data_IF_170647639449
#
_entry.id   IF_170647639449
#
_cell.length_a   1.000
_cell.length_b   1.000
_cell.length_c   1.000
_cell.angle_alpha   90.00
_cell.angle_beta   90.00
_cell.angle_gamma   90.00
#
_symmetry.space_group_name_H-M   'P 1'
#
loop_
_entity.id
_entity.type
_entity.pdbx_description
1 polymer ?
#
# COMPACT_ATOMS: atom_id res chain seq x y z
N UNK A 1 -19.44 63.99 -12.75
CA UNK A 1 -17.76 64.51 -12.17
C UNK A 1 -17.07 63.97 -12.78
N UNK A 2 -16.28 64.22 -13.67
CA UNK A 2 -15.40 63.60 -14.47
C UNK A 2 -14.27 63.76 -13.58
N UNK A 3 -13.52 62.24 -13.13
CA UNK A 3 -12.46 62.04 -12.72
C UNK A 3 -11.09 63.21 -13.71
N UNK A 4 -10.49 63.48 -12.34
CA UNK A 4 -9.24 64.87 -12.82
C UNK A 4 -7.97 63.59 -13.75
N UNK A 5 -7.04 63.65 -14.49
CA UNK A 5 -6.06 62.72 -14.78
C UNK A 5 -4.92 62.64 -13.44
N UNK A 6 -5.09 63.30 -12.46
CA UNK A 6 -4.22 63.10 -10.97
C UNK A 6 -5.13 62.18 -10.76
N UNK A 7 -6.41 61.65 -10.70
CA UNK A 7 -7.27 60.89 -9.80
C UNK A 7 -7.20 59.66 -10.22
N UNK A 8 -7.01 59.36 -11.91
CA UNK A 8 -6.84 58.84 -12.76
C UNK A 8 -5.15 58.00 -12.16
N UNK A 9 -4.38 57.97 -12.20
CA UNK A 9 -3.28 57.66 -11.57
C UNK A 9 -3.12 57.22 -10.26
N UNK A 10 -3.77 58.13 -9.24
CA UNK A 10 -4.34 57.47 -8.15
C UNK A 10 -5.07 56.54 -7.88
N UNK A 11 -6.00 56.24 -8.80
CA UNK A 11 -6.55 54.69 -8.48
C UNK A 11 -5.38 53.63 -9.84
N UNK A 12 -4.94 53.98 -10.33
CA UNK A 12 -3.71 53.29 -11.24
C UNK A 12 -2.81 52.73 -9.97
N UNK A 13 -1.91 53.46 -9.62
CA UNK A 13 -1.34 53.26 -8.10
C UNK A 13 -2.08 52.36 -6.92
N UNK A 14 -3.33 52.11 -6.73
CA UNK A 14 -4.19 51.44 -5.85
C UNK A 14 -4.33 50.13 -6.84
N UNK A 15 -4.44 50.33 -7.70
CA UNK A 15 -4.74 49.19 -8.29
C UNK A 15 -3.73 48.02 -7.97
N UNK A 16 -2.24 48.83 -8.70
CA UNK A 16 -0.69 48.31 -8.88
C UNK A 16 -0.70 47.67 -7.04
N UNK A 17 -0.93 48.24 -5.98
CA UNK A 17 -0.76 48.27 -4.57
C UNK A 17 -1.53 46.76 -4.59
N UNK A 18 -2.66 46.72 -4.20
CA UNK A 18 -3.76 45.76 -4.46
C UNK A 18 -2.98 44.70 -5.15
N UNK A 19 -2.93 44.34 -6.45
CA UNK A 19 -2.13 43.60 -7.26
C UNK A 19 -0.89 43.13 -6.15
N UNK A 20 0.15 43.94 -6.15
CA UNK A 20 1.64 43.20 -4.94
C UNK A 20 0.72 43.19 -4.09
N UNK A 21 0.04 43.66 -2.96
CA UNK A 21 -0.69 42.74 -2.16
C UNK A 21 -1.43 41.21 -1.76
N UNK A 22 -2.05 41.14 -3.01
CA UNK A 22 -2.69 40.06 -3.66
C UNK A 22 -1.49 38.99 -4.08
N UNK A 23 -0.86 39.17 -4.58
CA UNK A 23 0.70 38.12 -4.84
C UNK A 23 1.41 37.87 -3.94
N UNK A 24 1.48 38.78 -2.95
CA UNK A 24 2.29 38.54 -1.24
C UNK A 24 1.64 37.84 -0.40
N UNK A 25 0.34 37.98 -0.76
CA UNK A 25 -0.37 36.99 0.26
C UNK A 25 -1.23 35.44 -0.32
N UNK A 26 -1.15 35.20 -1.40
CA UNK A 26 -1.20 34.13 -1.97
C UNK A 26 0.35 32.95 -2.42
N UNK A 27 1.55 34.08 -2.05
CA UNK A 27 2.81 33.42 -2.47
C UNK A 27 2.88 33.12 -0.64
N UNK A 28 2.54 33.85 0.39
CA UNK A 28 2.59 33.55 2.15
C UNK A 28 2.31 31.86 2.34
N UNK A 29 1.14 31.81 1.88
CA UNK A 29 0.15 30.61 1.94
C UNK A 29 1.11 29.23 1.75
N UNK A 30 1.90 29.68 0.51
CA UNK A 30 2.39 28.45 -0.57
C UNK A 30 3.76 28.09 0.13
N UNK A 31 4.70 29.39 0.89
CA UNK A 31 5.50 29.09 1.50
C UNK A 31 5.46 28.05 3.02
N UNK A 32 4.40 28.44 3.45
CA UNK A 32 3.93 27.37 4.46
C UNK A 32 4.23 26.03 4.49
N UNK A 33 2.96 26.07 3.13
CA UNK A 33 2.98 24.25 3.00
C UNK A 33 3.92 23.68 2.19
N UNK A 34 5.02 24.53 1.70
CA UNK A 34 6.19 23.64 1.42
C UNK A 34 7.12 23.53 2.50
N UNK A 35 7.05 24.14 3.02
CA UNK A 35 8.11 24.24 4.50
C UNK A 35 7.60 22.85 5.64
N UNK A 36 6.11 22.85 5.34
CA UNK A 36 5.71 21.30 6.33
C UNK A 36 5.91 20.79 5.53
N UNK A 37 5.94 20.67 4.30
CA UNK A 37 6.24 19.33 3.17
C UNK A 37 7.80 19.13 3.31
N UNK A 38 8.65 20.05 3.49
CA UNK A 38 9.98 19.53 4.30
C UNK A 38 10.58 18.83 5.16
N UNK A 39 9.86 19.88 6.48
CA UNK A 39 9.82 19.37 7.74
C UNK A 39 8.84 17.98 8.12
N UNK A 40 8.17 17.34 7.32
CA UNK A 40 7.56 16.18 7.37
C UNK A 40 8.09 15.35 6.57
N UNK A 41 9.25 15.99 5.16
CA UNK A 41 9.73 14.57 4.76
C UNK A 41 10.80 14.56 5.40
N UNK A 42 12.01 15.32 6.32
CA UNK A 42 13.05 15.36 7.25
C UNK A 42 12.07 14.61 8.39
N UNK A 43 11.45 15.11 8.78
CA UNK A 43 10.82 13.84 10.16
C UNK A 43 10.34 12.97 10.34
N UNK A 44 10.38 12.30 8.63
CA UNK A 44 10.23 10.74 8.29
C UNK A 44 11.43 10.06 8.21
N UNK A 45 12.05 10.84 7.21
CA UNK A 45 12.89 10.31 7.18
C UNK A 45 13.80 9.60 8.81
N UNK A 46 13.75 10.44 9.51
CA UNK A 46 14.41 10.74 10.89
C UNK A 46 13.94 9.16 11.69
N UNK A 47 12.95 9.17 11.46
CA UNK A 47 11.54 7.45 11.84
C UNK A 47 11.48 6.54 10.73
N UNK A 48 12.99 6.95 9.82
CA UNK A 48 13.14 5.21 9.15
C UNK A 48 12.01 4.95 7.63
N UNK A 49 11.15 5.98 7.96
CA UNK A 49 10.30 5.92 6.43
C UNK A 49 10.67 6.62 5.30
N UNK A 50 10.79 6.01 4.86
CA UNK A 50 11.14 6.02 2.94
C UNK A 50 10.19 6.18 2.35
N UNK A 51 9.91 7.39 2.27
CA UNK A 51 9.43 7.87 0.73
C UNK A 51 10.13 8.17 -0.13
N UNK A 52 9.52 6.94 -1.35
CA UNK A 52 10.35 6.90 -2.70
C UNK A 52 9.10 6.91 -3.67
N UNK A 53 8.98 8.71 -4.35
CA UNK A 53 8.30 8.80 -5.40
C UNK A 53 9.34 8.28 -6.64
N UNK A 54 8.11 7.64 -7.72
CA UNK A 54 9.05 7.61 -8.79
C UNK A 54 9.68 8.07 -9.71
N UNK A 55 8.87 9.84 -9.91
CA UNK A 55 9.29 10.79 -10.43
C UNK A 55 8.96 12.19 -9.90
N UNK A 56 9.96 12.96 -10.47
CA UNK A 56 9.29 14.43 -10.46
C UNK A 56 8.02 14.91 -10.51
N UNK A 57 6.88 14.18 -11.36
CA UNK A 57 5.83 14.56 -11.68
C UNK A 57 5.09 13.71 -10.43
N UNK A 58 5.02 12.40 -9.68
CA UNK A 58 4.59 12.13 -8.78
C UNK A 58 4.80 12.63 -7.53
N UNK A 59 5.99 13.36 -7.39
CA UNK A 59 6.37 14.16 -5.98
C UNK A 59 5.48 15.11 -6.39
N UNK A 60 5.15 16.21 -7.51
CA UNK A 60 4.41 17.14 -7.10
C UNK A 60 2.74 16.56 -7.03
N UNK A 61 2.52 15.78 -7.81
CA UNK A 61 1.02 15.07 -7.52
C UNK A 61 0.82 15.09 -6.28
N UNK A 62 1.70 14.42 -5.75
CA UNK A 62 1.63 14.49 -3.77
C UNK A 62 1.57 15.38 -3.07
N UNK A 63 2.26 16.24 -3.60
CA UNK A 63 2.17 17.56 -2.91
C UNK A 63 0.98 18.49 -2.94
N UNK A 64 0.37 18.74 -4.32
CA UNK A 64 -0.82 19.04 -4.23
C UNK A 64 -1.81 18.29 -3.41
N UNK A 65 -1.95 16.94 -3.81
CA UNK A 65 -2.55 16.39 -2.04
C UNK A 65 -2.31 16.67 -0.79
N UNK A 66 -1.52 16.52 -0.37
CA UNK A 66 -1.01 17.02 0.99
C UNK A 66 -1.62 18.59 1.32
N UNK A 67 -1.64 19.47 0.20
CA UNK A 67 -2.33 20.89 0.67
C UNK A 67 -3.86 20.84 0.50
N UNK A 68 -3.89 19.61 -0.34
CA UNK A 68 -5.95 19.63 -0.53
C UNK A 68 -6.31 19.37 1.20
N UNK A 69 -5.16 18.09 1.53
CA UNK A 69 -5.76 17.46 2.85
C UNK A 69 -5.52 18.64 4.39
N UNK A 70 -4.34 19.46 3.91
CA UNK A 70 -4.06 20.28 5.07
C UNK A 70 -5.11 21.30 5.26
N UNK A 71 -5.80 21.96 4.23
CA UNK A 71 -6.78 22.99 4.21
C UNK A 71 -8.15 22.31 4.64
N UNK A 72 -8.72 20.97 4.31
CA UNK A 72 -9.29 20.19 4.94
C UNK A 72 -9.18 20.14 6.63
N UNK A 73 -8.31 19.59 6.97
CA UNK A 73 -7.85 19.78 8.21
C UNK A 73 -7.98 21.09 9.13
N UNK A 74 -7.38 22.19 8.59
CA UNK A 74 -7.99 23.50 8.88
C UNK A 74 -9.21 24.07 8.62
N UNK A 75 -9.68 23.73 7.91
CA UNK A 75 -11.49 23.67 7.84
C UNK A 75 -12.44 23.16 8.82
N UNK A 76 -12.21 21.86 9.04
CA UNK A 76 -12.62 20.99 10.48
C UNK A 76 -12.65 21.08 11.76
N UNK A 77 -10.79 21.80 12.28
CA UNK A 77 -10.75 21.73 13.39
C UNK A 77 -11.14 23.73 13.34
N UNK A 78 -11.71 24.19 12.66
CA UNK A 78 -12.09 25.85 13.06
C UNK A 78 -13.30 25.48 13.29
N UNK A 79 -14.12 24.42 13.35
CA UNK A 79 -15.50 23.98 14.38
C UNK A 79 -15.03 23.31 15.65
N UNK A 80 -14.20 23.28 16.33
CA UNK A 80 -13.72 22.81 17.30
C UNK A 80 -14.98 22.64 18.24
N UNK A 81 -15.57 23.27 18.91
CA UNK A 81 -16.69 23.36 19.87
C UNK A 81 -17.62 22.77 19.39
N UNK A 82 -17.89 22.11 18.12
CA UNK A 82 -18.97 21.18 17.75
C UNK A 82 -18.38 19.74 17.14
N UNK A 83 -16.99 19.77 17.11
CA UNK A 83 -16.46 18.36 16.81
C UNK A 83 -16.20 17.80 18.03
N UNK A 84 -16.45 16.06 18.31
CA UNK A 84 -16.01 15.53 19.35
C UNK A 84 -14.05 15.72 19.67
N UNK A 85 -13.49 15.68 18.23
CA UNK A 85 -12.17 15.45 17.75
C UNK A 85 -11.20 16.11 16.51
N UNK A 86 -10.45 16.17 16.53
CA UNK A 86 -9.70 17.04 16.00
C UNK A 86 -8.61 16.26 14.78
N UNK A 87 -8.94 16.51 13.58
CA UNK A 87 -7.36 16.25 12.80
C UNK A 87 -6.28 17.06 13.01
N UNK A 88 -5.17 15.84 12.28
CA UNK A 88 -4.08 16.10 11.98
C UNK A 88 -3.25 15.73 11.09
N UNK A 89 -2.02 15.93 10.83
CA UNK A 89 -1.32 15.39 9.66
C UNK A 89 -0.94 14.13 9.84
N UNK A 90 -0.77 12.69 9.37
CA UNK A 90 -0.19 11.95 9.76
C UNK A 90 0.99 11.44 8.15
N UNK A 91 0.89 9.73 8.54
CA UNK A 91 1.79 9.36 7.18
C UNK A 91 0.76 9.07 6.02
N UNK A 92 -0.54 9.31 6.08
CA UNK A 92 -1.58 9.08 4.95
C UNK A 92 -2.14 10.62 4.20
N UNK A 93 -1.08 11.50 4.63
CA UNK A 93 -1.56 13.03 4.70
C UNK A 93 -1.16 13.34 2.62
N UNK A 94 -0.08 12.12 2.26
CA UNK A 94 -0.28 12.36 1.01
C UNK A 94 -1.36 11.86 -0.26
N UNK A 95 -2.28 11.31 0.21
CA UNK A 95 -2.90 9.92 -0.54
C UNK A 95 -4.01 10.77 -0.45
N UNK A 96 -4.90 10.32 -1.81
CA UNK A 96 -6.61 11.12 -1.74
C UNK A 96 -7.02 9.82 -0.60
N UNK A 97 -8.61 10.42 -0.72
CA UNK A 97 -9.53 9.13 -0.09
C UNK A 97 -9.80 8.05 -0.64
N UNK A 98 -9.79 8.03 -2.32
CA UNK A 98 -9.42 6.91 -2.94
C UNK A 98 -8.37 6.24 -2.72
N UNK A 99 -7.33 6.91 -3.08
CA UNK A 99 -6.07 6.06 -2.69
C UNK A 99 -5.62 5.17 -1.48
N UNK A 100 -6.23 5.72 -0.44
CA UNK A 100 -6.54 5.66 0.65
C UNK A 100 -7.33 4.67 1.43
N UNK A 101 -8.49 4.49 0.66
CA UNK A 101 -9.34 3.39 0.16
C UNK A 101 -8.62 2.66 -0.77
N UNK A 102 -7.85 2.29 -1.32
CA UNK A 102 -7.90 1.40 -2.31
C UNK A 102 -6.52 0.61 -1.39
N UNK A 103 -5.52 1.54 -0.93
CA UNK A 103 -4.56 0.91 -0.41
C UNK A 103 -4.73 0.21 0.82
N UNK A 104 -5.58 0.80 1.52
CA UNK A 104 -5.40 0.41 3.38
C UNK A 104 -6.92 -0.38 3.42
N UNK A 105 -7.89 0.50 2.95
CA UNK A 105 -9.37 0.08 2.63
C UNK A 105 -9.82 -1.34 1.97
N UNK A 106 -8.90 -1.34 0.83
CA UNK A 106 -9.50 -2.24 0.26
C UNK A 106 -8.28 -3.47 0.46
N UNK A 107 -7.23 -3.07 1.13
CA UNK A 107 -6.22 -4.04 1.75
C UNK A 107 -7.60 -5.05 2.80
N UNK A 108 -8.43 -3.81 3.55
CA UNK A 108 -9.17 -4.64 4.52
C UNK A 108 -10.23 -5.13 3.76
N UNK A 109 -10.88 -4.63 2.48
CA UNK A 109 -12.07 -5.07 1.71
C UNK A 109 -11.90 -6.26 1.10
N UNK A 110 -10.01 -6.62 0.80
CA UNK A 110 -10.28 -8.12 1.09
C UNK A 110 -11.00 -8.87 1.85
N UNK A 111 -11.84 -8.36 2.28
CA UNK A 111 -12.95 -9.42 3.37
C UNK A 111 -13.67 -10.11 2.78
N UNK A 112 -13.30 -10.99 2.18
CA UNK A 112 -13.04 -12.53 2.05
C UNK A 112 -11.44 -13.24 2.12
N UNK A 113 -11.02 -13.24 3.18
CA UNK A 113 -9.57 -13.69 3.01
C UNK A 113 -9.09 -14.72 4.71
N UNK A 114 -9.80 -15.38 4.88
CA UNK A 114 -9.49 -15.58 6.60
C UNK A 114 -8.73 -16.19 7.20
N UNK A 115 -7.33 -16.49 5.74
CA UNK A 115 -6.19 -16.73 6.58
C UNK A 115 -5.21 -15.91 7.15
N UNK A 116 -4.75 -15.31 6.20
CA UNK A 116 -3.60 -13.66 6.99
C UNK A 116 -4.32 -12.69 7.78
N UNK A 117 -5.59 -12.56 7.97
CA UNK A 117 -6.57 -11.76 8.85
C UNK A 117 -6.46 -12.79 10.32
N UNK A 118 -6.76 -13.84 9.93
CA UNK A 118 -6.50 -14.78 11.38
C UNK A 118 -5.34 -15.06 11.82
N UNK A 119 -4.34 -14.28 11.44
CA UNK A 119 -3.07 -14.60 11.75
C UNK A 119 -2.20 -16.47 12.08
N UNK A 120 -2.88 -17.20 10.54
CA UNK A 120 -2.97 -17.95 10.13
C UNK A 120 -1.66 -18.80 9.09
N UNK A 121 -0.87 -17.65 8.87
CA UNK A 121 0.44 -17.42 7.72
C UNK A 121 1.60 -16.83 8.70
N UNK A 122 2.75 -17.12 8.24
CA UNK A 122 3.82 -16.93 8.80
C UNK A 122 4.17 -15.26 8.07
N UNK A 123 5.39 -14.71 8.60
CA UNK A 123 5.92 -13.87 7.54
C UNK A 123 6.52 -14.47 6.58
N UNK A 124 6.26 -13.43 5.23
CA UNK A 124 7.10 -13.69 3.97
C UNK A 124 8.71 -14.05 4.24
N UNK A 125 9.22 -15.51 3.49
CA UNK A 125 10.52 -15.70 3.56
C UNK A 125 11.07 -15.79 2.20
N UNK A 126 12.54 -15.49 2.07
CA UNK A 126 13.29 -15.34 0.60
C UNK A 126 14.09 -16.86 0.76
N UNK A 127 13.87 -17.50 -0.45
CA UNK A 127 14.62 -18.38 -1.03
C UNK A 127 15.62 -18.01 -1.68
N UNK A 128 16.22 -17.16 -2.01
CA UNK A 128 17.11 -16.45 -2.81
C UNK A 128 17.49 -17.03 -3.99
N UNK A 129 18.88 -17.36 -4.37
CA UNK A 129 19.03 -18.21 -5.38
C UNK A 129 18.71 -19.91 -5.35
N UNK A 130 18.16 -20.49 -4.22
CA UNK A 130 18.24 -21.56 -4.17
C UNK A 130 16.68 -22.14 -4.83
N UNK A 131 16.94 -23.17 -5.70
CA UNK A 131 15.50 -23.19 -6.70
C UNK A 131 14.39 -24.64 -5.82
N UNK A 132 14.46 -23.76 -4.33
CA UNK A 132 13.77 -24.67 -3.15
C UNK A 132 12.21 -24.12 -3.22
N UNK A 133 11.49 -23.50 -3.98
CA UNK A 133 10.60 -22.80 -3.87
C UNK A 133 9.16 -24.07 -3.36
N UNK A 134 9.24 -25.44 -3.65
CA UNK A 134 8.94 -26.51 -3.20
C UNK A 134 8.70 -27.00 -1.51
N UNK A 135 9.90 -26.49 -1.34
CA UNK A 135 10.10 -26.77 0.42
C UNK A 135 9.44 -25.44 0.98
N UNK A 136 9.48 -24.18 0.20
CA UNK A 136 9.03 -22.91 1.44
C UNK A 136 6.65 -23.33 0.85
N UNK A 137 6.72 -23.91 -0.34
CA UNK A 137 5.55 -24.29 -0.25
C UNK A 137 4.86 -25.05 0.67
N UNK A 138 5.64 -25.75 1.01
CA UNK A 138 5.05 -27.17 1.70
C UNK A 138 5.26 -27.02 2.98
N UNK A 139 6.17 -26.34 3.46
CA UNK A 139 6.27 -25.74 4.91
C UNK A 139 5.07 -24.96 4.96
N UNK A 140 4.83 -23.48 4.40
CA UNK A 140 3.63 -22.89 5.00
C UNK A 140 2.26 -23.26 4.52
N UNK A 141 2.00 -24.27 3.99
CA UNK A 141 0.96 -25.15 4.29
C UNK A 141 0.91 -25.93 5.39
N UNK A 142 1.73 -26.81 6.05
CA UNK A 142 1.52 -27.07 7.48
C UNK A 142 2.24 -26.18 8.46
N UNK A 143 2.98 -25.01 8.35
CA UNK A 143 2.61 -24.15 9.17
C UNK A 143 0.95 -23.59 9.78
N UNK A 144 0.18 -23.27 8.50
CA UNK A 144 -0.94 -23.23 8.61
C UNK A 144 -1.40 -24.53 9.32
N UNK A 145 -1.74 -25.84 8.72
CA UNK A 145 -2.38 -26.73 9.54
C UNK A 145 -2.02 -27.13 10.73
N UNK A 146 -0.85 -26.84 11.43
CA UNK A 146 0.04 -27.01 12.83
C UNK A 146 -1.27 -25.51 13.05
N UNK A 147 -1.34 -24.32 12.79
CA UNK A 147 -2.23 -23.64 13.54
C UNK A 147 -3.54 -23.47 13.93
N UNK A 148 -4.29 -24.15 12.66
CA UNK A 148 -5.13 -24.94 13.15
C UNK A 148 -5.46 -25.98 13.94
N UNK A 149 -4.48 -26.76 13.86
CA UNK A 149 -4.53 -27.57 15.43
C UNK A 149 -4.25 -27.59 16.74
N UNK A 150 -3.39 -26.60 16.87
CA UNK A 150 -2.60 -27.14 17.83
C UNK A 150 -2.72 -25.41 18.72
N UNK A 151 -3.55 -24.41 17.72
CA UNK A 151 -3.51 -22.91 17.96
C UNK A 151 -1.80 -22.02 18.23
N UNK A 152 -0.98 -22.35 17.49
CA UNK A 152 0.23 -22.17 17.53
C UNK A 152 0.63 -22.26 16.44
N UNK A 153 1.25 -20.58 15.84
CA UNK A 153 1.93 -20.45 14.79
C UNK A 153 2.87 -20.29 14.90
N UNK A 154 3.77 -21.43 14.58
CA UNK A 154 5.34 -21.57 14.36
C UNK A 154 5.78 -21.37 13.22
N UNK A 155 7.13 -20.75 13.06
CA UNK A 155 8.16 -20.74 11.85
C UNK A 155 8.80 -22.17 11.55
N UNK A 156 8.32 -23.14 10.59
CA UNK A 156 9.56 -24.11 10.27
C UNK A 156 10.36 -23.88 9.37
N UNK A 157 11.01 -24.89 9.25
CA UNK A 157 12.42 -24.81 8.82
C UNK A 157 12.52 -25.67 7.36
N UNK A 158 12.60 -24.46 6.53
CA UNK A 158 12.48 -25.11 4.50
C UNK A 158 14.02 -25.87 4.83
N UNK A 159 14.99 -25.39 5.57
CA UNK A 159 16.35 -25.76 5.22
C UNK A 159 16.09 -27.64 6.07
N UNK A 160 14.97 -28.05 6.22
CA UNK A 160 15.54 -29.28 7.21
C UNK A 160 14.83 -30.29 5.84
N UNK A 161 14.01 -30.05 5.22
CA UNK A 161 13.41 -30.12 3.81
C UNK A 161 14.36 -30.38 2.47
N UNK A 162 15.13 -29.17 2.70
CA UNK A 162 16.24 -29.52 1.39
C UNK A 162 17.88 -29.94 1.93
N UNK A 163 17.51 -30.10 3.23
CA UNK A 163 18.94 -30.79 3.51
C UNK A 163 18.75 -32.48 3.46
N UNK A 164 17.52 -33.03 3.93
CA UNK A 164 16.78 -34.67 4.10
C UNK A 164 16.69 -34.79 3.09
N UNK A 165 15.60 -34.24 2.23
CA UNK A 165 14.96 -34.37 0.77
C UNK A 165 15.80 -34.95 -0.10
N UNK A 166 16.58 -35.98 0.35
CA UNK A 166 17.81 -35.74 -0.62
C UNK A 166 17.42 -37.06 -2.12
N UNK A 167 16.21 -37.22 -2.33
CA UNK A 167 15.71 -38.63 -2.98
C UNK A 167 14.67 -37.92 -4.33
N UNK A 168 14.21 -36.76 -4.00
CA UNK A 168 12.51 -37.11 -5.00
C UNK A 168 13.60 -35.48 -6.44
N UNK A 169 12.76 -35.73 -7.62
CA UNK A 169 12.61 -35.03 -8.28
C UNK A 169 11.67 -33.49 -8.26
N UNK A 170 12.41 -33.01 -6.81
CA UNK A 170 11.32 -32.05 -6.47
C UNK A 170 11.80 -30.75 -7.14
N UNK A 171 11.75 -30.62 -8.32
CA UNK A 171 10.96 -29.46 -9.38
C UNK A 171 10.16 -29.34 -8.87
N UNK A 172 9.47 -28.59 -8.50
CA UNK A 172 8.05 -27.71 -8.00
C UNK A 172 7.25 -27.77 -9.77
N UNK A 173 6.52 -28.81 -10.05
CA UNK A 173 6.32 -29.86 -10.72
C UNK A 173 5.96 -28.79 -12.74
N UNK A 174 5.83 -27.43 -12.53
CA UNK A 174 6.49 -27.19 -14.18
C UNK A 174 6.97 -25.89 -13.81
N UNK A 175 7.33 -25.39 -12.89
CA UNK A 175 8.84 -24.28 -12.81
C UNK A 175 8.78 -23.49 -11.26
N UNK A 176 8.28 -23.10 -10.19
CA UNK A 176 7.80 -22.23 -8.91
C UNK A 176 6.76 -23.29 -8.43
N UNK A 177 6.96 -23.22 -7.02
CA UNK A 177 5.89 -23.31 -5.74
C UNK A 177 5.75 -22.09 -5.37
N UNK A 178 3.88 -22.08 -5.57
CA UNK A 178 3.61 -21.33 -4.40
C UNK A 178 2.05 -21.81 -3.37
N UNK A 179 1.50 -20.57 -2.42
CA UNK A 179 0.84 -21.24 -1.86
C UNK A 179 -0.38 -20.44 -2.27
N UNK A 180 -1.69 -21.22 -2.21
CA UNK A 180 -2.78 -20.40 -2.24
C UNK A 180 -3.34 -19.89 -0.48
N UNK A 181 -3.34 -18.98 -0.08
CA UNK A 181 -3.63 -18.57 1.03
C UNK A 181 -5.01 -17.90 1.20
N UNK A 182 -5.81 -17.96 0.36
CA UNK A 182 -7.19 -17.94 -0.01
C UNK A 182 -7.69 -17.59 -1.23
N UNK A 183 -8.61 -16.89 -1.27
CA UNK A 183 -9.77 -15.91 -2.51
C UNK A 183 -10.65 -15.24 -2.31
N UNK A 184 -10.70 -14.18 -3.35
CA UNK A 184 -11.72 -13.20 -3.51
C UNK A 184 -12.32 -13.01 -4.31
N UNK A 185 -13.01 -11.87 -4.34
CA UNK A 185 -13.47 -11.55 -5.27
C UNK A 185 -13.27 -9.43 -5.93
N UNK A 186 -12.99 -8.93 -6.59
CA UNK A 186 -12.77 -6.83 -6.60
C UNK A 186 -13.92 -6.55 -6.75
N UNK A 187 -13.97 -5.42 -6.75
CA UNK A 187 -15.26 -4.39 -6.89
C UNK A 187 -15.90 -4.48 -8.42
N UNK A 188 -14.74 -4.53 -9.61
CA UNK A 188 -15.26 -5.14 -11.09
C UNK A 188 -16.16 -6.82 -11.02
N UNK A 189 -16.14 -7.47 -9.96
CA UNK A 189 -16.86 -8.69 -10.10
C UNK A 189 -15.75 -9.28 -10.52
N UNK A 190 -14.28 -9.48 -10.56
CA UNK A 190 -13.43 -10.45 -11.26
C UNK A 190 -12.89 -11.23 -9.77
N UNK A 191 -13.14 -12.31 -9.73
CA UNK A 191 -12.75 -13.61 -8.53
C UNK A 191 -11.28 -13.50 -8.93
N UNK A 192 -10.21 -13.48 -7.53
CA UNK A 192 -9.34 -14.22 -7.29
C UNK A 192 -8.49 -15.29 -6.83
N UNK A 193 -7.24 -15.66 -6.85
CA UNK A 193 -6.55 -16.00 -5.75
C UNK A 193 -5.80 -15.42 -5.12
N UNK A 194 -5.55 -15.31 -3.67
CA UNK A 194 -3.97 -14.80 -2.99
C UNK A 194 -3.40 -15.47 -2.94
N UNK A 195 -1.86 -15.50 -3.39
CA UNK A 195 -0.82 -16.46 -3.41
C UNK A 195 0.17 -15.74 -2.35
N UNK A 196 0.82 -16.60 -1.68
CA UNK A 196 2.25 -16.12 -0.60
C UNK A 196 3.33 -16.81 -1.68
N UNK A 197 4.09 -15.94 -1.86
CA UNK A 197 5.43 -16.20 -2.56
C UNK A 197 7.14 -16.53 -2.01
N UNK A 198 7.89 -16.93 -1.99
CA UNK A 198 8.88 -16.80 -1.33
C UNK A 198 9.96 -16.14 -1.99
N UNK A 199 10.22 -14.98 -2.76
CA UNK A 199 10.74 -14.14 -3.46
C UNK A 199 10.97 -13.07 -2.29
N UNK A 200 11.21 -12.52 -0.73
CA UNK A 200 11.32 -11.42 0.01
C UNK A 200 9.69 -10.35 -0.31
N UNK A 201 9.56 -9.63 0.75
CA UNK A 201 8.68 -8.61 1.21
C UNK A 201 8.68 -7.91 -0.29
N UNK A 202 9.97 -7.87 -0.75
CA UNK A 202 10.02 -6.59 -2.32
C UNK A 202 9.34 -7.22 -3.09
N UNK A 203 9.24 -8.31 -3.73
CA UNK A 203 8.61 -8.59 -4.96
C UNK A 203 6.73 -8.37 -4.77
N UNK A 204 6.34 -8.40 -5.76
CA UNK A 204 4.80 -7.95 -5.44
C UNK A 204 4.26 -7.43 -4.54
N UNK A 205 3.18 -7.14 -3.96
CA UNK A 205 2.12 -6.36 -2.99
C UNK A 205 2.75 -7.50 -1.30
N UNK A 206 4.36 -7.20 -1.04
CA UNK A 206 4.55 -7.59 0.02
C UNK A 206 4.60 -8.56 0.09
N UNK A 207 5.36 -9.53 -0.77
CA UNK A 207 5.42 -11.10 -0.80
C UNK A 207 4.36 -11.94 -1.70
N UNK A 208 3.30 -10.99 -1.68
CA UNK A 208 1.73 -11.34 -2.35
C UNK A 208 1.80 -11.42 -4.19
N UNK A 209 0.82 -12.23 -4.42
CA UNK A 209 0.35 -11.85 -5.87
C UNK A 209 -1.42 -12.51 -6.08
N UNK A 210 -2.18 -11.27 -6.56
CA UNK A 210 -3.53 -11.80 -6.99
C UNK A 210 -3.31 -12.40 -8.15
N UNK A 211 -4.19 -14.06 -7.95
CA UNK A 211 -3.92 -14.74 -9.58
C UNK A 211 -5.58 -15.16 -9.82
N UNK A 212 -5.97 -14.59 -11.20
CA UNK A 212 -7.51 -14.39 -11.71
C UNK A 212 -8.00 -15.89 -11.25
N UNK A 213 -9.21 -16.12 -10.29
CA UNK A 213 -9.90 -17.20 -10.62
C UNK A 213 -11.59 -17.69 -11.20
N UNK A 214 -11.74 -18.37 -11.58
CA UNK A 214 -12.65 -19.09 -11.96
C UNK A 214 -12.45 -18.44 -13.63
N UNK A 215 -12.00 -19.01 -13.98
CA UNK A 215 -11.58 -18.69 -15.59
C UNK A 215 -11.68 -19.74 -16.38
N UNK A 216 -12.15 -20.08 -17.48
CA UNK A 216 -12.67 -21.36 -17.81
C UNK A 216 -12.10 -22.24 -18.36
N UNK A 217 -11.00 -21.95 -18.27
CA UNK A 217 -9.33 -23.38 -18.42
C UNK A 217 -9.54 -23.94 -17.38
N UNK A 218 -9.78 -25.33 -17.09
CA UNK A 218 -9.63 -26.21 -16.04
C UNK A 218 -8.52 -26.20 -15.03
N UNK A 219 -7.05 -26.13 -15.33
CA UNK A 219 -5.85 -25.76 -15.28
C UNK A 219 -5.91 -24.51 -14.12
N UNK A 220 -6.76 -23.66 -14.56
CA UNK A 220 -6.40 -22.74 -13.87
C UNK A 220 -5.58 -21.66 -14.41
N UNK A 221 -5.22 -20.31 -13.95
CA UNK A 221 -4.67 -19.17 -14.71
C UNK A 221 -3.14 -19.77 -14.46
N UNK A 222 -1.96 -19.73 -15.30
CA UNK A 222 -1.02 -20.42 -15.28
C UNK A 222 -0.88 -21.81 -14.15
N UNK A 223 -1.94 -22.70 -14.59
CA UNK A 223 -1.57 -24.28 -13.90
C UNK A 223 -2.35 -24.04 -12.36
N UNK A 224 -2.71 -23.27 -12.07
CA UNK A 224 -2.45 -22.87 -10.82
C UNK A 224 -3.31 -24.18 -10.12
N UNK A 225 -4.40 -25.11 -10.68
CA UNK A 225 -5.03 -26.01 -10.18
C UNK A 225 -4.82 -27.62 -10.71
N UNK A 226 -3.55 -27.35 -11.67
CA UNK A 226 -3.06 -28.58 -11.92
C UNK A 226 -2.38 -29.61 -10.95
N UNK A 227 -1.81 -29.32 -9.66
CA UNK A 227 -0.93 -29.70 -8.60
C UNK A 227 -1.29 -29.43 -7.35
N UNK A 228 -2.32 -28.54 -6.79
CA UNK A 228 -3.33 -28.41 -5.58
C UNK A 228 -3.02 -29.66 -4.61
N UNK A 229 -2.55 -29.85 -3.73
CA UNK A 229 -1.64 -30.94 -2.52
C UNK A 229 -2.13 -29.52 -1.26
N UNK A 230 -2.56 -30.71 0.03
CA UNK A 230 -2.11 -29.87 1.21
C UNK A 230 -1.91 -31.13 2.01
N UNK A 231 -1.62 -30.52 3.32
CA UNK A 231 -0.92 -31.89 4.22
C UNK A 231 -2.36 -32.27 5.40
N UNK A 232 -2.07 -33.60 6.02
CA UNK A 232 -3.47 -33.77 6.18
C UNK A 232 -3.01 -33.93 8.30
N UNK A 233 -3.35 -33.76 8.79
CA UNK A 233 -2.94 -34.17 10.48
C UNK A 233 -3.82 -34.32 11.56
#
# INVERSE_FOLDING_TARGET
MALTYQDKYLCLAFLFILAICSSQASSRQIYDVKTIWRHMKTGWLNLGQFFFYKDAEEKERRFVILKANLEFIKAFNKHMRQNYFTLSLNEFADLTNEEFREIHIEMSLMCHLQWIGEKRVTPIKDQGKCGCCWAFSAVAVTEGVNKLKTRNLISLSEQELVDYDTTGQDHGCEDHGVIAVGYGTGSDGTKYWLVKNSWGTGWGKGGYVTMQRGIPAKEGLCGIAMEASYPTA
#
